data_IF_821692058221
#
_entry.id   IF_821692058221
#
_cell.length_a   1.000
_cell.length_b   1.000
_cell.length_c   1.000
_cell.angle_alpha   90.00
_cell.angle_beta   90.00
_cell.angle_gamma   90.00
#
_symmetry.space_group_name_H-M   'P 1'
#
loop_
_entity.id
_entity.type
_entity.pdbx_description
1 polymer ?
#
# COMPACT_ATOMS: atom_id res chain seq x y z
N UNK A 1 -6.09 0.35 -21.07
CA UNK A 1 -5.35 1.14 -20.85
C UNK A 1 -4.14 0.31 -20.46
N UNK A 2 -3.33 0.70 -20.29
CA UNK A 2 -1.77 0.30 -19.10
C UNK A 2 -2.21 0.28 -18.23
N UNK A 3 -1.68 -0.39 -17.17
CA UNK A 3 -1.94 -0.48 -15.26
C UNK A 3 -0.91 0.97 -15.15
N UNK A 4 -0.89 2.12 -14.01
CA UNK A 4 -0.49 2.80 -12.97
C UNK A 4 0.57 1.21 -12.10
N UNK A 5 2.13 1.85 -12.50
CA UNK A 5 3.04 0.52 -11.79
C UNK A 5 3.23 1.64 -10.52
N UNK A 6 2.67 1.43 -9.30
CA UNK A 6 3.58 1.86 -8.20
C UNK A 6 3.77 0.85 -6.97
N UNK A 7 4.58 1.21 -6.23
CA UNK A 7 5.11 0.70 -5.07
C UNK A 7 4.58 1.43 -3.81
N UNK A 8 3.68 1.04 -2.88
CA UNK A 8 3.07 1.48 -1.53
C UNK A 8 4.40 1.74 -0.25
N UNK A 9 4.41 2.69 -0.01
CA UNK A 9 5.46 2.74 1.29
C UNK A 9 4.74 3.51 2.38
N UNK A 10 4.86 2.96 3.51
CA UNK A 10 3.91 3.44 4.78
C UNK A 10 3.91 2.98 5.77
N UNK A 11 3.75 3.20 7.08
CA UNK A 11 3.89 2.96 8.34
C UNK A 11 2.21 2.04 8.68
N UNK A 12 2.01 1.11 8.88
CA UNK A 12 0.69 0.31 8.39
C UNK A 12 -0.49 1.12 9.48
N UNK A 13 -1.07 1.45 9.42
CA UNK A 13 -2.52 1.93 9.71
C UNK A 13 -3.85 1.26 9.71
N UNK A 14 -4.33 1.71 10.60
CA UNK A 14 -5.90 1.23 9.55
C UNK A 14 -6.52 1.62 8.23
N UNK A 15 -6.10 3.37 8.15
CA UNK A 15 -6.38 3.74 6.36
C UNK A 15 -4.83 2.94 5.35
N UNK A 16 -4.01 2.79 6.00
CA UNK A 16 -3.21 2.10 5.02
C UNK A 16 -3.27 0.93 4.59
N UNK A 17 -4.04 -0.06 5.56
CA UNK A 17 -4.66 -0.99 5.61
C UNK A 17 -5.76 -1.80 4.11
N UNK A 18 -6.76 -0.02 4.25
CA UNK A 18 -7.59 -0.11 3.33
C UNK A 18 -7.08 0.58 1.93
N UNK A 19 -6.24 1.73 1.95
CA UNK A 19 -5.40 1.86 0.73
C UNK A 19 -4.55 0.84 0.26
N UNK A 20 -4.15 -0.08 0.90
CA UNK A 20 -3.37 -1.24 0.32
C UNK A 20 -4.47 -2.41 -0.19
N UNK A 21 -5.52 -2.60 0.26
CA UNK A 21 -6.39 -3.58 -0.20
C UNK A 21 -7.23 -2.86 -1.50
N UNK A 22 -7.53 -1.45 -1.44
CA UNK A 22 -8.20 -0.73 -2.84
C UNK A 22 -7.19 -1.05 -3.98
N UNK A 23 -5.61 -0.72 -3.25
CA UNK A 23 -4.37 -0.45 -4.29
C UNK A 23 -4.21 -2.19 -4.85
N UNK A 24 -4.48 -2.97 -4.32
CA UNK A 24 -4.42 -4.30 -5.00
C UNK A 24 -5.75 -5.12 -5.52
N UNK A 25 -6.42 -4.14 -5.61
CA UNK A 25 -7.52 -4.39 -6.49
C UNK A 25 -8.26 -3.76 -7.66
N UNK A 26 -7.83 -2.66 -7.18
CA UNK A 26 -8.40 -1.79 -8.42
C UNK A 26 -7.36 -1.87 -10.07
N UNK A 27 -8.65 -2.19 -11.11
CA UNK A 27 -7.94 -2.42 -11.92
C UNK A 27 -7.41 -1.84 -13.37
N UNK A 28 -6.72 -0.47 -12.66
CA UNK A 28 -6.04 0.57 -13.46
C UNK A 28 -4.64 0.46 -12.43
N UNK A 29 -4.88 -0.35 -11.63
CA UNK A 29 -3.49 -0.25 -10.49
C UNK A 29 -2.35 -1.66 -11.07
N UNK A 30 -1.40 -1.50 -11.10
CA UNK A 30 -0.25 -2.63 -10.66
C UNK A 30 0.52 -2.03 -9.43
N UNK A 31 0.29 -2.90 -8.34
CA UNK A 31 0.67 -2.93 -7.24
C UNK A 31 2.09 -4.13 -7.36
N UNK A 32 3.29 -3.36 -7.37
CA UNK A 32 4.57 -3.95 -7.49
C UNK A 32 4.99 -4.48 -6.49
N UNK A 33 5.46 -3.77 -5.67
CA UNK A 33 5.90 -3.85 -4.40
C UNK A 33 5.32 -3.03 -3.02
N UNK A 34 5.35 -3.34 -1.60
CA UNK A 34 5.01 -3.04 -0.60
C UNK A 34 6.34 -3.00 0.62
N UNK A 35 6.49 -1.66 1.03
CA UNK A 35 7.50 -1.04 1.94
C UNK A 35 7.17 -0.93 2.96
N UNK A 36 8.03 -0.61 3.83
CA UNK A 36 6.88 -0.20 5.91
C UNK A 36 8.45 0.73 6.07
N UNK A 37 7.74 1.43 6.49
CA UNK A 37 8.24 2.54 7.49
C UNK A 37 8.28 2.66 8.77
N UNK A 38 8.56 3.28 9.78
CA UNK A 38 8.13 2.98 11.17
C UNK A 38 7.57 4.41 11.37
N UNK A 39 6.17 4.32 12.36
CA UNK A 39 5.74 5.37 12.16
C UNK A 39 4.55 5.09 13.51
N UNK A 40 3.27 4.50 12.93
CA UNK A 40 1.91 4.47 13.72
C UNK A 40 2.43 3.54 15.01
N UNK A 41 3.24 2.64 14.78
CA UNK A 41 3.08 1.81 16.53
C UNK A 41 4.45 0.87 16.24
N UNK A 42 5.28 1.04 17.33
CA UNK A 42 6.23 0.01 17.54
C UNK A 42 6.42 -1.37 17.90
N UNK A 43 7.35 -2.17 17.88
CA UNK A 43 7.26 -3.75 17.64
C UNK A 43 6.94 -4.01 19.59
N UNK A 44 5.86 -4.54 19.64
CA UNK A 44 5.62 -4.95 21.39
C UNK A 44 6.88 -5.85 21.45
#
# INVERSE_FOLDING_TARGET
MEKTKIIIDCDPGHDDAIAILLAGRHPAIDLLALTTVAGNQTLA
#
